data_IF_045466076844
#
_entry.id   IF_045466076844
#
_cell.length_a   1.000
_cell.length_b   1.000
_cell.length_c   1.000
_cell.angle_alpha   90.00
_cell.angle_beta   90.00
_cell.angle_gamma   90.00
#
_symmetry.space_group_name_H-M   'P 1'
#
loop_
_entity.id
_entity.type
_entity.pdbx_description
1 polymer ?
#
# COMPACT_ATOMS: atom_id res chain seq x y z
N UNK A 1 20.14 4.53 10.04
CA UNK A 1 20.35 5.00 8.29
C UNK A 1 19.23 4.09 7.72
N UNK A 2 18.17 4.11 7.16
CA UNK A 2 17.47 2.86 6.67
C UNK A 2 16.74 3.34 5.36
N UNK A 3 16.01 2.34 5.30
CA UNK A 3 15.17 2.56 3.22
C UNK A 3 15.00 3.97 3.07
N UNK A 4 15.24 4.17 1.83
CA UNK A 4 15.26 5.33 1.10
C UNK A 4 15.22 5.16 -0.60
N UNK A 5 14.65 6.46 -1.21
CA UNK A 5 15.04 6.12 -2.54
C UNK A 5 14.14 5.72 -3.72
N UNK A 6 12.70 5.36 -2.86
CA UNK A 6 11.39 4.61 -3.92
C UNK A 6 11.64 5.55 -5.56
N UNK A 7 11.47 4.18 -6.10
CA UNK A 7 11.28 4.26 -7.85
C UNK A 7 10.68 3.32 -7.88
N UNK A 8 9.78 3.54 -8.88
CA UNK A 8 9.19 2.73 -9.50
C UNK A 8 9.85 2.81 -10.86
N UNK A 9 9.84 1.63 -11.60
CA UNK A 9 10.56 1.25 -13.01
C UNK A 9 9.75 0.78 -14.12
N UNK A 10 8.78 0.13 -13.57
CA UNK A 10 7.72 -1.02 -14.24
C UNK A 10 6.36 -0.52 -13.54
N UNK A 11 5.46 -0.87 -13.89
CA UNK A 11 3.74 -1.05 -13.68
C UNK A 11 3.44 -1.66 -14.56
N UNK A 12 2.94 -2.70 -14.11
CA UNK A 12 1.99 -3.32 -14.66
C UNK A 12 0.59 -4.11 -14.21
N UNK A 13 -0.59 -3.85 -14.82
CA UNK A 13 -1.95 -3.68 -14.70
C UNK A 13 -3.06 -3.95 -14.72
N UNK A 14 -3.82 -4.51 -14.85
CA UNK A 14 -4.61 -5.41 -15.66
C UNK A 14 -6.15 -5.70 -14.84
N UNK A 15 -7.37 -5.38 -15.99
CA UNK A 15 -8.61 -6.22 -15.66
C UNK A 15 -8.58 -7.05 -16.12
N UNK A 16 -9.56 -8.35 -15.78
CA UNK A 16 -9.74 -9.42 -16.59
C UNK A 16 -11.62 -9.04 -16.83
N UNK A 17 -11.77 -9.13 -17.97
CA UNK A 17 -12.92 -9.56 -17.84
C UNK A 17 -13.71 -10.70 -17.41
N UNK A 18 -14.41 -10.67 -16.35
CA UNK A 18 -15.30 -11.66 -15.87
C UNK A 18 -16.75 -11.74 -16.28
N UNK A 19 -17.98 -12.59 -16.16
CA UNK A 19 -18.97 -12.79 -16.60
C UNK A 19 -20.27 -12.86 -15.86
N UNK A 20 -19.34 -11.88 -14.53
CA UNK A 20 -19.92 -12.07 -13.01
C UNK A 20 -19.99 -11.43 -12.10
N UNK A 21 -20.37 -10.53 -11.29
CA UNK A 21 -20.32 -10.00 -9.52
C UNK A 21 -19.68 -11.02 -8.64
N UNK A 22 -18.55 -11.12 -8.61
CA UNK A 22 -17.62 -12.20 -7.21
C UNK A 22 -18.51 -11.55 -6.09
N UNK A 23 -19.05 -12.54 -5.34
CA UNK A 23 -19.91 -11.81 -3.95
C UNK A 23 -18.68 -12.03 -2.98
N UNK A 24 -17.50 -12.80 -3.15
CA UNK A 24 -16.15 -12.24 -2.09
C UNK A 24 -14.57 -12.43 -3.30
N UNK A 25 -14.16 -11.49 -3.04
CA UNK A 25 -12.44 -11.13 -3.67
C UNK A 25 -11.74 -11.26 -2.72
N UNK A 26 -11.12 -12.27 -2.95
CA UNK A 26 -9.84 -12.53 -2.05
C UNK A 26 -8.38 -11.24 -2.99
N UNK A 27 -7.99 -10.54 -1.90
CA UNK A 27 -7.47 -9.54 -2.13
C UNK A 27 -5.76 -9.87 -1.53
N UNK A 28 -4.86 -10.74 -2.34
CA UNK A 28 -3.58 -11.27 -2.03
C UNK A 28 -2.31 -10.21 -2.17
N UNK A 29 -1.79 -9.58 -1.54
CA UNK A 29 -0.13 -8.61 -1.17
C UNK A 29 0.51 -9.76 -1.42
N UNK A 30 2.03 -9.38 -1.95
CA UNK A 30 2.75 -10.24 -2.43
C UNK A 30 3.97 -8.71 -2.13
N UNK A 31 5.41 -9.27 -2.02
CA UNK A 31 6.54 -8.72 -1.95
C UNK A 31 8.19 -9.60 -2.33
N UNK A 32 7.94 -8.91 -3.47
CA UNK A 32 9.52 -10.18 -3.60
C UNK A 32 10.61 -9.62 -3.82
N UNK A 33 11.65 -9.58 -2.97
CA UNK A 33 13.18 -8.80 -3.59
C UNK A 33 13.85 -9.40 -5.00
N UNK A 34 14.13 -8.88 -5.77
CA UNK A 34 14.55 -9.45 -6.80
C UNK A 34 15.82 -9.46 -6.86
N UNK A 35 16.79 -8.59 -6.70
CA UNK A 35 17.96 -8.17 -6.84
C UNK A 35 18.58 -7.20 -5.58
N UNK A 36 19.93 -7.51 -5.00
CA UNK A 36 20.56 -6.39 -4.38
C UNK A 36 22.00 -6.37 -5.26
N UNK A 37 22.04 -5.16 -5.32
CA UNK A 37 23.26 -4.33 -5.91
C UNK A 37 24.17 -3.07 -5.22
N UNK A 38 25.40 -3.40 -5.14
CA UNK A 38 25.62 -2.59 -4.44
C UNK A 38 26.37 -1.61 -5.57
N UNK A 39 26.45 -0.47 -4.53
CA UNK A 39 26.70 1.04 -5.30
C UNK A 39 28.39 1.18 -4.83
N UNK A 40 28.97 0.89 -5.86
CA UNK A 40 30.41 1.58 -5.81
C UNK A 40 31.22 3.23 -5.01
N UNK A 41 31.52 2.92 -3.80
CA UNK A 41 32.02 3.57 -3.47
C UNK A 41 31.37 3.77 -2.26
N UNK A 42 30.16 3.67 -2.07
CA UNK A 42 29.07 4.11 -0.90
C UNK A 42 28.82 2.85 -0.61
N UNK A 43 28.57 3.19 1.57
CA UNK A 43 27.97 2.60 1.94
C UNK A 43 26.51 2.13 1.70
N UNK A 44 25.99 1.51 0.91
CA UNK A 44 24.46 1.87 0.45
C UNK A 44 24.28 0.04 -0.70
N UNK A 45 23.18 0.16 -0.89
CA UNK A 45 22.79 -1.37 -1.84
C UNK A 45 21.42 -0.72 -2.31
N UNK A 46 21.41 -1.01 -3.90
CA UNK A 46 19.95 -1.06 -4.06
C UNK A 46 19.35 -2.34 -4.25
N UNK A 47 18.05 -2.44 -4.13
CA UNK A 47 17.23 -3.43 -3.25
C UNK A 47 16.48 -3.39 -4.74
N UNK A 48 16.19 -4.19 -5.71
CA UNK A 48 15.10 -4.12 -6.57
C UNK A 48 14.03 -5.23 -6.17
N UNK A 49 12.99 -4.48 -6.20
CA UNK A 49 11.71 -5.45 -5.50
C UNK A 49 10.57 -5.17 -6.56
N UNK A 50 9.63 -6.44 -6.47
CA UNK A 50 8.44 -6.81 -7.06
C UNK A 50 7.46 -6.64 -5.71
N UNK A 51 5.79 -5.72 -5.99
CA UNK A 51 4.76 -6.04 -5.07
C UNK A 51 4.19 -6.21 -6.33
N UNK A 52 2.87 -7.07 -6.16
CA UNK A 52 2.11 -7.50 -6.35
C UNK A 52 0.91 -7.68 -5.86
N UNK A 53 -0.22 -7.02 -6.08
CA UNK A 53 -1.83 -7.32 -5.47
C UNK A 53 -2.55 -7.99 -6.53
N UNK A 54 -2.98 -9.18 -6.44
CA UNK A 54 -3.97 -10.26 -7.22
C UNK A 54 -5.04 -9.68 -6.37
N UNK A 55 -6.47 -9.89 -7.42
CA UNK A 55 -7.62 -9.91 -6.91
C UNK A 55 -8.45 -11.19 -7.23
N UNK A 56 -7.94 -11.87 -7.21
CA UNK A 56 -8.43 -13.72 -8.28
C UNK A 56 -8.74 -13.24 -9.14
N UNK A 57 -9.60 -14.38 -9.67
CA UNK A 57 -9.97 -13.88 -11.33
C UNK A 57 -10.46 -12.02 -11.56
N UNK A 58 -10.48 -11.18 -10.81
CA UNK A 58 -10.88 -10.15 -11.49
C UNK A 58 -9.70 -9.25 -12.16
N UNK A 59 -8.84 -9.32 -11.68
CA UNK A 59 -7.49 -8.63 -11.98
C UNK A 59 -6.16 -8.44 -11.30
N UNK A 60 -5.14 -8.07 -11.44
CA UNK A 60 -3.76 -7.81 -11.02
C UNK A 60 -3.31 -6.20 -11.45
N UNK A 61 -2.31 -5.99 -10.24
CA UNK A 61 -1.58 -4.90 -9.97
C UNK A 61 -0.07 -5.12 -9.44
N UNK A 62 1.18 -5.15 -10.17
CA UNK A 62 2.42 -5.34 -10.65
C UNK A 62 3.19 -4.02 -10.69
N UNK A 63 4.13 -3.71 -9.49
CA UNK A 63 5.04 -2.57 -9.54
C UNK A 63 6.15 -3.23 -9.66
N UNK A 64 7.35 -2.59 -10.20
CA UNK A 64 8.45 -2.95 -10.29
C UNK A 64 9.53 -2.00 -10.16
N UNK A 65 10.22 -2.05 -8.97
CA UNK A 65 10.78 -0.80 -8.81
C UNK A 65 12.18 -1.34 -7.92
N UNK A 66 12.70 -0.22 -7.30
CA UNK A 66 13.54 -0.27 -6.82
C UNK A 66 13.99 0.91 -5.46
N UNK A 67 14.74 0.67 -4.21
CA UNK A 67 14.77 1.28 -3.08
C UNK A 67 16.49 1.16 -2.99
N UNK A 68 16.81 2.18 -2.33
CA UNK A 68 18.18 2.37 -1.63
C UNK A 68 18.29 2.35 -0.15
N UNK A 69 18.91 0.88 0.30
CA UNK A 69 19.14 0.61 1.56
C UNK A 69 20.59 1.34 2.16
N UNK A 70 20.91 2.49 3.07
CA UNK A 70 21.87 2.83 3.53
C UNK A 70 22.18 1.57 5.24
N UNK A 71 23.38 2.01 5.26
CA UNK A 71 23.92 0.85 6.84
C UNK A 71 22.90 1.86 7.79
N UNK A 72 22.31 0.86 8.90
CA UNK A 72 21.65 1.41 9.98
C UNK A 72 21.87 0.33 10.66
N UNK A 73 21.02 0.74 12.14
CA UNK A 73 20.61 -0.41 12.97
C UNK A 73 20.59 -1.72 12.79
N UNK A 74 20.20 -1.98 11.58
CA UNK A 74 19.74 -3.12 11.01
C UNK A 74 20.73 -3.69 10.75
N UNK A 75 21.73 -3.45 10.41
CA UNK A 75 22.86 -4.08 9.82
C UNK A 75 24.01 -3.43 8.87
N UNK A 76 24.93 -3.42 8.38
CA UNK A 76 25.62 -3.04 7.41
C UNK A 76 25.10 -3.46 5.45
N UNK A 77 25.51 -2.17 4.34
CA UNK A 77 24.96 -2.50 3.56
C UNK A 77 25.78 -3.49 2.44
N UNK A 78 26.78 -3.97 3.40
CA UNK A 78 28.27 -4.77 3.21
C UNK A 78 27.65 -6.27 3.12
N UNK A 79 26.83 -6.33 4.35
CA UNK A 79 26.64 -7.67 5.13
C UNK A 79 25.27 -8.22 4.48
N UNK A 80 24.42 -7.31 3.78
CA UNK A 80 23.43 -7.87 3.04
C UNK A 80 23.94 -8.43 1.70
N UNK A 81 24.41 -7.53 1.03
CA UNK A 81 25.04 -7.91 0.11
C UNK A 81 25.41 -9.26 -0.16
N UNK A 82 26.87 -9.91 1.08
CA UNK A 82 27.63 -10.92 0.49
C UNK A 82 26.49 -11.86 0.92
N UNK A 83 25.28 -11.54 2.40
CA UNK A 83 24.84 -12.98 2.60
C UNK A 83 23.51 -13.26 1.29
N UNK A 84 22.81 -12.17 0.43
CA UNK A 84 21.97 -12.18 -0.57
C UNK A 84 22.96 -12.90 -1.63
N UNK A 85 24.43 -13.23 -2.08
CA UNK A 85 25.28 -13.41 -2.88
C UNK A 85 25.22 -14.77 -2.47
N UNK A 86 25.26 -14.80 -1.10
CA UNK A 86 25.57 -16.39 -1.13
C UNK A 86 24.34 -17.33 -0.83
N UNK A 87 23.17 -16.52 -0.30
CA UNK A 87 22.12 -17.74 0.05
C UNK A 87 20.33 -16.92 -0.55
N UNK A 88 20.56 -15.82 -1.17
CA UNK A 88 19.99 -15.58 -1.99
C UNK A 88 18.89 -14.98 -0.72
N UNK A 89 19.20 -14.46 0.66
CA UNK A 89 18.56 -14.03 1.71
C UNK A 89 18.78 -12.49 2.35
N UNK A 90 18.29 -11.77 2.84
CA UNK A 90 18.22 -10.45 3.63
C UNK A 90 18.69 -11.21 5.02
N UNK A 91 19.81 -10.41 6.19
CA UNK A 91 19.52 -10.55 7.40
C UNK A 91 17.91 -10.40 7.96
N UNK A 92 17.04 -10.52 8.89
CA UNK A 92 15.62 -10.88 9.43
C UNK A 92 15.50 -9.18 9.28
N UNK A 93 16.01 -8.43 9.98
CA UNK A 93 15.94 -7.06 10.14
C UNK A 93 15.75 -6.12 9.20
N UNK A 94 17.01 -6.28 8.05
CA UNK A 94 16.92 -5.46 6.86
C UNK A 94 15.81 -5.96 6.03
N UNK A 95 15.52 -7.67 5.74
CA UNK A 95 14.42 -7.72 5.40
C UNK A 95 13.16 -7.13 5.68
N UNK A 96 12.69 -6.77 7.28
CA UNK A 96 11.42 -6.20 7.26
C UNK A 96 11.39 -4.53 6.92
N UNK A 97 12.63 -4.40 7.40
CA UNK A 97 12.88 -2.90 6.93
C UNK A 97 11.93 -2.88 5.24
N UNK A 98 13.13 -3.50 4.31
CA UNK A 98 12.58 -3.33 2.79
C UNK A 98 11.27 -3.90 2.97
N UNK A 99 10.86 -5.00 3.03
CA UNK A 99 9.45 -5.31 2.90
C UNK A 99 8.07 -4.15 3.43
N UNK A 100 8.30 -3.55 4.87
CA UNK A 100 7.42 -3.02 5.43
C UNK A 100 7.62 -1.23 4.61
N UNK A 101 8.91 -1.29 4.40
CA UNK A 101 9.16 0.42 3.21
C UNK A 101 8.31 -0.37 1.91
N UNK A 102 8.38 -1.02 1.41
CA UNK A 102 7.71 -1.30 -0.26
C UNK A 102 6.34 -1.87 -0.01
N UNK A 103 5.92 -2.48 1.16
CA UNK A 103 4.47 -2.11 1.82
C UNK A 103 3.82 -1.37 1.21
N UNK A 104 3.94 0.11 2.82
CA UNK A 104 4.14 1.16 3.03
C UNK A 104 3.71 2.06 1.14
N UNK A 105 4.49 2.13 0.52
CA UNK A 105 4.44 3.10 -0.98
C UNK A 105 3.68 2.75 -1.69
N UNK A 106 4.06 1.21 -1.20
CA UNK A 106 3.43 0.54 -3.07
C UNK A 106 2.33 -0.08 -2.80
N UNK A 107 1.85 0.37 -1.44
CA UNK A 107 0.22 -0.02 -1.51
C UNK A 107 -0.80 1.81 -1.63
N UNK A 108 -0.10 2.73 -1.75
CA UNK A 108 -0.79 3.46 -2.15
C UNK A 108 -1.12 3.89 -3.42
N UNK A 109 0.66 3.31 -4.59
CA UNK A 109 0.29 3.56 -6.04
C UNK A 109 -0.56 2.16 -6.51
N UNK A 110 -0.56 1.48 -5.68
CA UNK A 110 -1.49 -0.12 -5.79
C UNK A 110 -2.97 0.72 -6.15
N UNK A 111 -3.12 1.25 -4.67
CA UNK A 111 -4.80 2.00 -4.66
C UNK A 111 -4.95 2.88 -5.81
N UNK A 112 -4.27 3.94 -6.55
CA UNK A 112 -4.50 5.22 -7.39
C UNK A 112 -5.10 3.88 -8.05
N UNK A 113 -4.04 2.81 -9.04
CA UNK A 113 -4.19 2.39 -9.98
C UNK A 113 -5.04 0.79 -10.01
N UNK A 114 -5.84 0.56 -8.90
CA UNK A 114 -6.92 -0.74 -8.75
C UNK A 114 -8.13 0.63 -8.84
N UNK A 115 -8.48 1.91 -8.33
CA UNK A 115 -9.34 2.67 -8.51
C UNK A 115 -9.14 2.99 -9.70
N UNK A 116 -8.20 3.14 -10.99
CA UNK A 116 -8.76 3.74 -12.67
C UNK A 116 -8.80 2.10 -12.75
N UNK A 117 -8.90 1.44 -12.96
CA UNK A 117 -8.92 0.05 -13.55
C UNK A 117 -10.50 -0.78 -12.63
N UNK A 118 -11.58 0.15 -11.98
CA UNK A 118 -12.30 -0.54 -11.18
C UNK A 118 -12.25 -1.52 -10.69
N UNK A 119 -11.28 -1.92 -9.92
CA UNK A 119 -11.06 -2.95 -9.11
C UNK A 119 -11.64 -2.69 -7.49
N UNK A 120 -11.67 -3.35 -6.54
CA UNK A 120 -12.36 -3.09 -5.26
C UNK A 120 -10.84 -2.17 -4.56
N UNK A 121 -10.73 -1.32 -3.52
CA UNK A 121 -9.94 -1.10 -2.84
C UNK A 121 -9.09 -1.98 -2.04
N UNK A 122 -7.72 -2.37 -2.19
CA UNK A 122 -6.79 -3.09 -1.76
C UNK A 122 -6.90 -3.32 -0.36
N UNK A 123 -6.88 -2.04 0.02
CA UNK A 123 -7.32 -2.31 1.90
C UNK A 123 -8.55 -2.00 2.08
N UNK A 124 -9.17 -1.85 3.32
CA UNK A 124 -10.44 -1.82 4.09
C UNK A 124 -10.33 -0.23 3.94
N UNK A 125 -10.83 0.48 3.28
CA UNK A 125 -10.78 1.98 3.33
C UNK A 125 -11.77 2.31 4.31
N UNK A 126 -11.81 2.99 5.57
CA UNK A 126 -12.94 3.66 6.15
C UNK A 126 -13.22 4.44 5.81
N UNK A 127 -14.78 5.31 5.37
CA UNK A 127 -14.59 6.26 5.38
C UNK A 127 -14.95 7.20 6.29
N UNK A 128 -14.50 8.01 6.96
CA UNK A 128 -15.33 9.07 7.81
C UNK A 128 -16.42 9.75 7.58
N UNK A 129 -16.99 9.54 8.48
CA UNK A 129 -18.61 9.77 7.98
C UNK A 129 -18.69 11.58 8.66
N UNK A 130 -19.07 12.26 8.05
CA UNK A 130 -19.75 13.49 8.59
C UNK A 130 -20.63 14.07 9.32
N UNK A 131 -20.94 13.36 10.20
CA UNK A 131 -22.11 14.03 11.23
C UNK A 131 -22.60 15.02 11.22
N UNK A 132 -23.34 15.70 10.84
CA UNK A 132 -23.99 17.19 10.73
C UNK A 132 -25.01 16.68 11.99
N UNK A 133 -24.91 17.89 13.01
CA UNK A 133 -25.80 17.91 13.76
C UNK A 133 -27.01 18.64 13.19
N UNK A 134 -28.29 17.76 12.84
CA UNK A 134 -29.41 18.83 13.21
C UNK A 134 -29.76 19.54 14.03
N UNK A 135 -28.94 20.92 14.03
CA UNK A 135 -30.05 22.30 14.88
C UNK A 135 -30.98 22.09 15.18
N UNK A 136 -31.63 22.32 16.58
CA UNK A 136 -32.76 22.34 17.04
C UNK A 136 -33.11 23.55 16.56
N UNK A 137 -34.10 23.24 15.63
CA UNK A 137 -35.09 24.59 15.27
C UNK A 137 -36.11 25.12 16.38
N UNK A 138 -35.99 25.92 17.34
CA UNK A 138 -36.77 26.37 18.03
C UNK A 138 -38.03 26.50 17.17
N UNK A 139 -39.26 25.85 17.84
CA UNK A 139 -40.49 26.02 17.11
C UNK A 139 -41.07 27.15 18.15
N UNK A 140 -41.38 28.60 17.36
CA UNK A 140 -41.79 29.67 18.18
C UNK A 140 -43.50 29.44 17.97
N UNK A 141 -44.08 29.57 19.39
CA UNK A 141 -45.42 30.17 19.21
C UNK A 141 -46.92 29.65 18.74
N UNK A 142 -47.60 29.14 19.76
CA UNK A 142 -49.04 29.69 19.39
C UNK A 142 -49.49 29.07 20.62
N UNK A 143 -49.71 30.33 21.56
CA UNK A 143 -50.46 30.48 22.76
C UNK A 143 -51.97 30.17 22.05
N UNK A 144 -52.99 29.11 23.32
CA UNK A 144 -54.11 28.94 23.31
C UNK A 144 -54.98 30.10 23.96
N UNK A 145 -55.54 30.75 23.79
CA UNK A 145 -56.38 31.66 24.28
C UNK A 145 -57.46 31.22 24.16
N UNK A 146 -58.01 31.88 25.78
CA UNK A 146 -58.93 30.99 26.58
C UNK A 146 -60.49 30.59 26.01
N UNK A 147 -61.28 30.17 25.94
CA UNK A 147 -63.00 29.33 25.38
C UNK A 147 -63.50 30.19 26.43
N UNK A 148 -64.57 30.42 25.32
CA UNK A 148 -66.00 31.06 26.06
C UNK A 148 -67.39 29.86 25.32
N UNK A 149 -67.80 29.41 27.48
CA UNK A 149 -69.25 28.83 26.98
C UNK A 149 -69.63 28.81 27.99
#
# INVERSE_FOLDING_TARGET
>A
MGVSGFRITGIEARRHRRSGRPKQVRIDHNTTVLSIIRDAGKERVTVEYRYSVTYGGLGMVQLDGEITYASGDSGSAREVQKLWEREHKMPDAAAEEVHNAVLSQGSFEVFVLARKLGLPPPVKVEVPQVKFQKGKGKTSGSTAGPEVA
#
